data_IF_632479405104
#
_entry.id   IF_632479405104
#
_cell.length_a   1.000
_cell.length_b   1.000
_cell.length_c   1.000
_cell.angle_alpha   90.00
_cell.angle_beta   90.00
_cell.angle_gamma   90.00
#
_symmetry.space_group_name_H-M   'P 1'
#
loop_
_entity.id
_entity.type
_entity.pdbx_description
1 polymer ?
#
# COMPACT_ATOMS: atom_id res chain seq x y z
N UNK A 1 -4.07 -16.96 2.85
CA UNK A 1 -3.75 -15.85 1.52
C UNK A 1 -4.27 -14.66 1.33
N UNK A 2 -5.45 -14.53 2.20
CA UNK A 2 -6.56 -12.93 2.25
C UNK A 2 -6.24 -11.87 3.24
N UNK A 3 -5.56 -11.84 3.35
CA UNK A 3 -4.79 -10.76 4.61
C UNK A 3 -4.59 -9.44 3.69
N UNK A 4 -3.34 -9.21 2.47
CA UNK A 4 -3.07 -7.96 2.00
C UNK A 4 -3.84 -7.45 0.98
N UNK A 5 -4.73 -8.52 0.43
CA UNK A 5 -6.09 -7.55 -0.38
C UNK A 5 -7.15 -7.36 0.23
N UNK A 6 -7.13 -7.68 1.86
CA UNK A 6 -8.20 -6.97 2.41
C UNK A 6 -7.80 -5.61 3.13
N UNK A 7 -6.23 -5.29 2.55
CA UNK A 7 -5.40 -3.93 3.28
C UNK A 7 -5.12 -3.31 1.56
N UNK A 8 -6.07 -3.29 0.48
CA UNK A 8 -6.14 -2.64 -0.76
C UNK A 8 -4.90 -3.24 -1.80
N UNK A 9 -4.23 -4.37 -0.89
CA UNK A 9 -3.19 -4.73 -2.19
C UNK A 9 -1.53 -4.45 -1.56
N UNK A 10 -1.50 -3.24 -1.03
CA UNK A 10 -0.61 -2.48 -0.51
C UNK A 10 -0.40 -2.31 1.07
N UNK A 11 0.85 -2.37 1.80
CA UNK A 11 1.25 -2.30 2.97
C UNK A 11 2.37 -1.65 3.33
N UNK A 12 2.47 -0.76 3.75
CA UNK A 12 4.21 -0.22 4.38
C UNK A 12 4.61 -0.98 5.12
N UNK A 13 5.99 -1.21 5.24
CA UNK A 13 6.96 -2.35 5.95
C UNK A 13 7.03 -1.91 7.22
N UNK A 14 6.24 -0.30 8.19
CA UNK A 14 6.50 -0.10 9.32
C UNK A 14 4.84 -1.09 9.83
N UNK A 15 3.95 -1.06 9.10
CA UNK A 15 2.65 -1.26 9.31
C UNK A 15 3.02 -2.75 9.32
N UNK A 16 3.04 -3.30 8.26
CA UNK A 16 3.68 -4.73 8.68
C UNK A 16 4.19 -5.68 9.59
N UNK A 17 5.34 -4.42 10.38
CA UNK A 17 6.06 -5.22 11.19
C UNK A 17 5.33 -4.98 12.65
N UNK A 18 4.65 -3.80 13.07
CA UNK A 18 3.30 -3.67 13.95
C UNK A 18 2.35 -4.97 13.56
N UNK A 19 1.44 -5.51 12.67
CA UNK A 19 0.79 -6.05 12.73
C UNK A 19 1.52 -7.53 12.98
N UNK A 20 2.57 -7.90 12.19
CA UNK A 20 3.56 -9.24 12.87
C UNK A 20 3.77 -9.70 13.94
N UNK A 21 4.67 -8.25 14.86
CA UNK A 21 4.91 -8.13 15.79
C UNK A 21 3.82 -8.35 17.56
N UNK A 22 2.28 -7.86 16.58
CA UNK A 22 1.14 -7.47 17.32
C UNK A 22 0.41 -9.84 17.23
N UNK A 23 0.47 -9.97 16.30
CA UNK A 23 -0.01 -11.63 16.32
C UNK A 23 0.96 -12.55 16.81
N UNK A 24 2.43 -12.21 16.49
CA UNK A 24 3.55 -12.91 17.97
C UNK A 24 3.56 -13.07 19.23
N UNK A 25 2.57 -11.60 19.72
CA UNK A 25 2.79 -11.66 21.04
C UNK A 25 4.18 -11.41 21.60
N UNK A 26 5.03 -12.36 22.76
CA UNK A 26 5.78 -12.29 23.08
C UNK A 26 7.47 -12.86 22.36
N UNK A 27 7.33 -13.08 21.54
CA UNK A 27 8.20 -13.51 20.25
C UNK A 27 8.30 -12.89 19.25
N UNK A 28 8.69 -11.29 19.39
CA UNK A 28 9.04 -10.46 18.68
C UNK A 28 9.86 -10.33 17.53
N UNK A 29 9.58 -10.32 15.87
CA UNK A 29 11.41 -9.45 15.32
C UNK A 29 11.66 -8.77 14.98
N UNK A 30 12.48 -7.97 14.91
CA UNK A 30 13.35 -7.30 15.14
C UNK A 30 13.42 -6.53 13.81
N UNK A 31 13.20 -5.56 13.27
CA UNK A 31 13.13 -4.61 12.37
C UNK A 31 13.91 -4.95 11.07
N UNK A 32 15.17 -5.62 11.38
CA UNK A 32 15.96 -5.87 10.17
C UNK A 32 15.95 -6.97 9.81
N UNK A 33 15.31 -8.25 10.77
CA UNK A 33 14.95 -9.58 10.63
C UNK A 33 14.04 -9.43 9.98
N UNK A 34 12.61 -8.55 10.08
CA UNK A 34 11.45 -8.22 9.24
C UNK A 34 11.95 -7.92 7.70
N UNK A 35 12.48 -7.30 7.49
CA UNK A 35 13.55 -6.49 6.45
C UNK A 35 13.85 -7.52 5.64
N UNK A 36 14.83 -8.55 5.93
CA UNK A 36 14.87 -8.89 5.53
C UNK A 36 14.54 -10.26 5.13
N UNK A 37 13.57 -10.95 5.73
CA UNK A 37 12.19 -11.73 5.26
C UNK A 37 11.79 -11.22 4.15
N UNK A 38 11.20 -10.03 4.42
CA UNK A 38 10.49 -9.36 3.14
C UNK A 38 11.34 -9.19 1.80
N UNK A 39 12.63 -9.09 1.88
CA UNK A 39 13.44 -9.16 0.91
C UNK A 39 13.34 -10.12 -0.08
N UNK A 40 13.84 -11.58 0.98
CA UNK A 40 13.46 -12.74 0.08
C UNK A 40 12.27 -13.08 0.08
N UNK A 41 11.03 -12.90 0.61
CA UNK A 41 9.62 -12.72 0.30
C UNK A 41 9.36 -12.79 -1.52
N UNK A 42 10.12 -11.04 -1.79
CA UNK A 42 9.69 -10.72 -2.71
C UNK A 42 10.63 -10.99 -3.76
N UNK A 43 11.40 -11.85 -3.18
CA UNK A 43 12.68 -12.90 -4.21
C UNK A 43 11.95 -13.96 -4.86
N UNK A 44 11.21 -14.61 -3.79
CA UNK A 44 11.09 -16.16 -3.87
C UNK A 44 8.98 -16.28 -4.25
N UNK A 45 8.46 -15.32 -3.86
CA UNK A 45 7.13 -15.33 -4.44
C UNK A 45 7.02 -14.19 -5.61
N UNK A 46 6.85 -14.85 -6.69
CA UNK A 46 6.42 -13.92 -7.90
C UNK A 46 5.30 -12.81 -8.13
N UNK A 47 4.22 -13.34 -6.85
CA UNK A 47 2.83 -11.83 -6.56
C UNK A 47 3.30 -11.02 -5.63
N UNK A 48 4.25 -11.01 -5.22
CA UNK A 48 4.76 -9.86 -3.97
C UNK A 48 5.78 -9.26 -4.60
N UNK A 49 5.91 -7.75 -4.52
CA UNK A 49 6.84 -6.66 -4.66
C UNK A 49 6.78 -6.02 -3.64
N UNK A 50 8.08 -5.98 -3.58
CA UNK A 50 8.76 -5.01 -2.72
C UNK A 50 9.39 -3.67 -3.24
N UNK A 51 8.41 -2.68 -3.04
CA UNK A 51 8.69 -1.25 -3.62
C UNK A 51 9.02 0.08 -2.68
N UNK A 52 10.16 0.93 -2.81
CA UNK A 52 10.51 2.09 -2.42
C UNK A 52 10.75 3.28 -3.02
N UNK A 53 8.98 4.42 -2.52
CA UNK A 53 9.18 5.00 -3.02
C UNK A 53 10.41 6.44 -3.02
N UNK A 54 10.47 7.66 -3.45
CA UNK A 54 11.54 8.37 -3.72
C UNK A 54 11.52 9.16 -2.33
N UNK A 55 10.51 9.02 -1.57
CA UNK A 55 10.03 9.10 0.00
C UNK A 55 10.49 8.95 0.82
N UNK A 56 11.54 7.66 0.76
CA UNK A 56 11.99 6.63 1.38
C UNK A 56 10.97 5.50 1.78
N UNK A 57 9.48 5.65 1.82
CA UNK A 57 8.97 4.96 2.16
C UNK A 57 8.68 3.48 1.54
N UNK A 58 8.88 2.09 2.16
CA UNK A 58 8.89 0.83 2.04
C UNK A 58 7.68 0.42 1.89
N UNK A 59 7.15 -0.48 0.90
CA UNK A 59 5.77 -1.17 1.26
C UNK A 59 6.24 -2.74 0.20
N UNK A 60 5.24 -3.49 0.66
CA UNK A 60 5.08 -4.94 0.16
C UNK A 60 3.57 -4.27 -0.77
N UNK A 61 3.71 -4.96 -1.85
CA UNK A 61 2.81 -4.91 -2.91
C UNK A 61 2.32 -6.25 -3.22
N UNK A 62 0.73 -6.27 -3.78
CA UNK A 62 0.55 -7.67 -4.94
C UNK A 62 0.77 -7.13 -6.02
N UNK A 63 1.25 -8.04 -7.18
CA UNK A 63 1.03 -7.97 -8.49
C UNK A 63 0.21 -7.40 -9.36
N UNK A 64 -1.32 -7.96 -8.66
CA UNK A 64 -2.15 -7.82 -9.21
C UNK A 64 -2.45 -6.30 -9.30
N UNK A 65 -2.41 -5.60 -8.02
CA UNK A 65 -2.18 -4.30 -7.45
C UNK A 65 -1.66 -3.67 -8.37
N UNK A 66 -0.37 -3.61 -9.47
CA UNK A 66 0.68 -3.16 -10.33
C UNK A 66 -0.54 -2.10 -11.62
N UNK A 67 -1.01 -3.06 -12.04
CA UNK A 67 -1.95 -2.66 -13.10
C UNK A 67 -3.09 -1.43 -12.90
N UNK A 68 -3.52 -1.47 -11.72
CA UNK A 68 -4.50 -0.38 -12.26
C UNK A 68 -3.91 1.71 -12.35
N UNK A 69 -4.23 1.93 -13.13
CA UNK A 69 -3.98 3.43 -13.93
C UNK A 69 -4.60 4.15 -12.72
N UNK A 70 -4.09 4.61 -11.95
CA UNK A 70 -4.48 5.15 -10.26
C UNK A 70 -5.06 6.39 -10.84
N UNK A 71 -4.37 7.19 -11.81
CA UNK A 71 -5.37 8.20 -12.79
C UNK A 71 -6.46 8.00 -13.57
N UNK A 72 -6.52 7.29 -14.37
CA UNK A 72 -7.72 6.73 -15.10
C UNK A 72 -8.77 6.30 -13.64
N UNK A 73 -8.46 5.39 -12.33
CA UNK A 73 -9.33 5.43 -11.52
C UNK A 73 -9.66 6.82 -11.29
N UNK A 74 -8.95 7.63 -10.64
CA UNK A 74 -9.17 9.00 -10.21
C UNK A 74 -9.68 9.74 -11.02
N UNK A 75 -9.78 9.78 -12.59
CA UNK A 75 -10.49 10.60 -13.79
C UNK A 75 -12.04 9.91 -13.62
N UNK A 76 -12.12 8.86 -13.75
CA UNK A 76 -13.41 7.90 -13.58
C UNK A 76 -13.88 8.36 -12.45
N UNK A 77 -13.31 8.11 -11.53
CA UNK A 77 -14.40 8.99 -9.92
C UNK A 77 -14.50 10.27 -9.89
N UNK A 78 -13.81 11.35 -9.82
CA UNK A 78 -13.85 12.66 -10.48
C UNK A 78 -15.28 13.17 -11.38
N UNK A 79 -15.39 11.71 -12.44
CA UNK A 79 -16.12 12.29 -13.85
C UNK A 79 -17.85 11.74 -12.80
N UNK A 80 -17.92 10.74 -11.76
CA UNK A 80 -19.19 10.13 -11.52
C UNK A 80 -19.47 11.33 -10.80
N UNK A 81 -18.80 12.13 -9.90
CA UNK A 81 -19.11 12.80 -8.97
C UNK A 81 -18.89 14.76 -9.54
N UNK A 82 -20.01 15.17 -9.24
CA UNK A 82 -19.38 16.57 -9.96
C UNK A 82 -19.07 17.30 -8.47
N UNK A 83 -19.09 17.27 -7.61
CA UNK A 83 -18.46 17.90 -5.91
C UNK A 83 -17.17 17.91 -6.16
N UNK A 84 -16.29 17.00 -7.29
CA UNK A 84 -14.87 17.07 -7.10
C UNK A 84 -14.42 18.10 -8.25
N UNK A 85 -15.38 18.44 -8.96
CA UNK A 85 -14.79 19.40 -10.05
C UNK A 85 -14.67 20.73 -9.53
N UNK A 86 -14.78 21.14 -8.37
CA UNK A 86 -14.32 22.52 -8.19
C UNK A 86 -13.11 22.69 -6.62
N UNK A 87 -12.75 21.05 -6.06
CA UNK A 87 -13.01 20.73 -5.12
C UNK A 87 -11.51 19.87 -4.54
N UNK A 88 -11.03 19.33 -6.24
CA UNK A 88 -9.96 18.66 -6.20
C UNK A 88 -9.88 17.01 -5.72
N UNK A 89 -9.42 16.39 -5.73
CA UNK A 89 -9.34 14.99 -5.20
C UNK A 89 -8.43 14.84 -3.87
N UNK A 90 -8.82 14.44 -2.97
CA UNK A 90 -7.08 14.41 -2.04
C UNK A 90 -6.64 12.76 -1.28
N UNK A 91 -5.46 12.90 -0.63
CA UNK A 91 -4.99 11.90 -0.88
C UNK A 91 -5.77 11.09 0.68
N UNK A 92 -6.78 11.97 1.54
CA UNK A 92 -7.73 11.07 2.32
C UNK A 92 -8.79 10.37 1.46
N UNK A 93 -9.62 11.08 0.25
CA UNK A 93 -10.26 10.26 -0.24
C UNK A 93 -10.19 9.03 -1.14
N UNK A 94 -8.77 9.19 -1.61
CA UNK A 94 -7.73 8.30 -2.17
C UNK A 94 -7.84 6.94 -1.45
N UNK A 95 -7.57 7.38 -0.05
CA UNK A 95 -6.66 6.19 0.85
C UNK A 95 -8.69 5.57 1.61
N UNK A 96 -9.44 6.44 1.44
CA UNK A 96 -10.45 4.97 2.04
C UNK A 96 -11.36 4.59 0.47
N UNK A 97 -11.17 5.05 -0.60
CA UNK A 97 -11.72 4.47 -1.52
C UNK A 97 -11.07 3.08 -1.82
N UNK A 98 -9.49 3.15 -2.04
CA UNK A 98 -9.05 2.13 -2.29
C UNK A 98 -8.37 1.25 -0.82
N UNK A 99 -9.27 1.62 0.30
CA UNK A 99 -8.78 0.93 1.63
C UNK A 99 -6.94 0.89 1.86
N UNK A 100 -6.74 1.92 1.77
CA UNK A 100 -5.04 1.99 1.87
C UNK A 100 -4.90 3.37 2.97
N UNK A 101 -3.38 2.94 3.31
CA UNK A 101 -3.18 3.70 4.30
C UNK A 101 -2.86 5.29 3.59
N UNK A 102 -3.10 6.62 4.24
CA UNK A 102 -2.83 7.74 3.77
C UNK A 102 -1.48 8.20 2.97
N UNK A 103 -0.35 7.67 3.75
CA UNK A 103 0.93 7.93 3.15
C UNK A 103 0.71 6.86 2.15
N UNK A 104 0.46 5.69 1.61
CA UNK A 104 0.50 4.82 0.61
C UNK A 104 -0.38 6.06 -0.69
N UNK A 105 -1.19 6.19 -0.10
CA UNK A 105 -2.32 7.25 -1.01
C UNK A 105 -1.76 8.52 -1.16
N UNK A 106 -1.10 9.18 -0.54
CA UNK A 106 0.04 10.35 -0.94
C UNK A 106 0.80 10.09 -1.77
N UNK A 107 1.93 8.83 -1.83
CA UNK A 107 2.77 8.70 -2.66
C UNK A 107 2.29 8.57 -3.97
N UNK A 108 1.23 7.70 -3.88
CA UNK A 108 0.24 7.12 -5.16
C UNK A 108 0.21 8.42 -6.07
N UNK A 109 -0.14 9.70 -5.41
CA UNK A 109 -0.55 10.73 -5.98
C UNK A 109 0.76 11.63 -6.70
N UNK A 110 1.88 11.35 -6.07
CA UNK A 110 2.81 12.19 -6.00
C UNK A 110 3.73 11.71 -7.26
N UNK A 111 3.41 10.19 -7.51
CA UNK A 111 4.25 9.12 -8.34
C UNK A 111 3.90 9.53 -9.79
#
# INVERSE_FOLDING_TARGET
>A
NQRLEKLGGIITLPDLYCIVNKVRGTELLSPEDLLTSCNMISSFYSNILMKKFPSGVIVLQLVSNRNCDIISYIQDLIDKDASYKNKGFSASELAMSMHISVIIAKELLLE
#
